data_IF_230132238816
#
_entry.id   IF_230132238816
#
_cell.length_a   1.000
_cell.length_b   1.000
_cell.length_c   1.000
_cell.angle_alpha   90.00
_cell.angle_beta   90.00
_cell.angle_gamma   90.00
#
_symmetry.space_group_name_H-M   'P 1'
#
loop_
_entity.id
_entity.type
_entity.pdbx_description
1 polymer ?
#
# COMPACT_ATOMS: atom_id res chain seq x y z
N UNK A 1 54.33 -93.56 73.40
CA UNK A 1 54.93 -93.66 74.61
C UNK A 1 54.10 -95.16 75.63
N UNK A 2 53.21 -95.85 75.23
CA UNK A 2 54.05 -97.21 75.25
C UNK A 2 54.03 -97.77 76.55
N UNK A 3 54.16 -99.01 76.72
CA UNK A 3 54.61 -100.18 78.11
C UNK A 3 53.78 -99.85 79.79
N UNK A 4 53.35 -100.66 80.12
CA UNK A 4 53.55 -101.98 80.06
C UNK A 4 54.59 -102.62 80.76
N UNK A 5 54.91 -103.15 82.11
CA UNK A 5 55.39 -104.02 82.92
C UNK A 5 54.73 -104.72 84.10
N UNK A 6 54.08 -105.93 84.15
CA UNK A 6 54.40 -106.92 84.70
C UNK A 6 55.44 -107.01 86.03
N UNK A 7 54.62 -108.13 86.63
CA UNK A 7 55.62 -108.79 87.62
C UNK A 7 55.12 -109.25 88.77
N UNK A 8 54.66 -110.54 88.56
CA UNK A 8 53.79 -111.78 89.76
C UNK A 8 55.19 -112.26 90.16
N UNK A 9 55.12 -112.57 91.02
CA UNK A 9 55.70 -113.92 92.15
C UNK A 9 54.76 -113.71 93.19
N UNK A 10 55.02 -115.62 93.05
CA UNK A 10 54.24 -116.29 93.88
C UNK A 10 55.16 -117.08 94.05
N UNK A 11 54.95 -117.66 95.98
CA UNK A 11 55.24 -118.65 97.02
C UNK A 11 54.77 -118.91 97.96
N UNK A 12 54.19 -119.88 98.49
CA UNK A 12 54.15 -120.78 99.58
C UNK A 12 54.33 -120.03 100.98
N UNK A 13 53.58 -120.20 102.09
CA UNK A 13 52.74 -121.32 102.89
C UNK A 13 53.51 -121.27 104.20
N UNK A 14 52.84 -121.60 104.86
CA UNK A 14 52.81 -122.13 106.37
C UNK A 14 51.63 -121.22 107.23
N UNK A 15 51.19 -122.27 107.99
CA UNK A 15 50.29 -122.31 109.22
C UNK A 15 51.01 -121.96 110.66
N UNK A 16 50.47 -121.14 111.54
CA UNK A 16 50.49 -121.69 112.68
C UNK A 16 49.53 -120.25 113.82
N UNK A 17 48.53 -120.39 114.37
CA UNK A 17 48.08 -119.70 115.49
C UNK A 17 48.24 -119.94 116.62
N UNK A 18 48.04 -119.31 118.29
CA UNK A 18 47.48 -118.26 118.07
C UNK A 18 48.86 -117.49 119.48
N UNK A 19 48.25 -116.33 119.51
CA UNK A 19 48.40 -115.63 121.42
C UNK A 19 47.41 -114.41 121.44
N UNK A 20 46.17 -114.94 121.98
CA UNK A 20 45.59 -113.68 121.86
C UNK A 20 45.52 -113.17 123.25
N UNK A 21 46.04 -111.38 122.86
CA UNK A 21 45.79 -111.08 124.12
C UNK A 21 45.04 -109.60 123.93
N UNK A 22 44.03 -109.54 124.70
CA UNK A 22 43.16 -108.67 125.15
C UNK A 22 43.19 -108.04 126.01
N UNK A 23 43.86 -106.61 125.56
CA UNK A 23 43.97 -105.51 126.13
C UNK A 23 43.13 -104.49 125.96
N UNK A 24 41.45 -104.53 126.86
CA UNK A 24 40.33 -103.41 127.15
C UNK A 24 40.73 -102.23 127.76
N UNK A 25 40.97 -101.04 126.98
CA UNK A 25 41.02 -99.55 127.97
C UNK A 25 41.29 -98.47 127.03
N UNK A 26 40.51 -97.46 127.35
CA UNK A 26 40.12 -96.03 127.06
C UNK A 26 39.62 -96.18 125.25
N UNK A 27 38.39 -95.99 125.02
CA UNK A 27 37.51 -94.98 124.04
C UNK A 27 37.94 -93.69 125.02
N UNK A 28 38.01 -92.58 123.37
CA UNK A 28 38.22 -91.42 123.79
C UNK A 28 36.98 -90.90 124.51
N UNK A 29 36.91 -89.53 124.75
CA UNK A 29 35.61 -89.00 125.88
C UNK A 29 35.08 -88.45 124.77
N UNK A 30 33.70 -88.58 125.16
CA UNK A 30 32.97 -87.08 123.99
C UNK A 30 33.35 -86.14 123.49
N UNK A 31 33.82 -85.18 124.37
CA UNK A 31 34.10 -84.31 124.28
C UNK A 31 35.55 -84.02 123.57
N UNK A 32 36.20 -85.31 123.59
CA UNK A 32 37.52 -85.04 122.69
C UNK A 32 37.36 -85.38 121.09
N UNK A 33 36.40 -86.16 120.82
CA UNK A 33 35.77 -86.60 119.51
C UNK A 33 35.08 -85.12 119.13
N UNK A 34 34.33 -85.01 119.50
CA UNK A 34 33.60 -83.38 119.03
C UNK A 34 34.91 -82.09 119.04
N UNK A 35 35.55 -82.13 119.37
CA UNK A 35 36.68 -81.77 119.55
C UNK A 35 37.85 -81.95 118.06
N UNK A 36 38.18 -82.65 118.46
CA UNK A 36 39.02 -82.97 117.00
C UNK A 36 37.92 -83.05 115.88
N UNK A 37 36.76 -83.88 116.18
CA UNK A 37 36.03 -83.64 114.46
C UNK A 37 35.54 -81.80 113.83
N UNK A 38 35.28 -81.10 114.82
CA UNK A 38 35.56 -79.55 114.79
C UNK A 38 37.29 -79.25 114.35
N UNK A 39 38.34 -79.35 114.70
CA UNK A 39 39.37 -79.00 114.34
C UNK A 39 39.45 -79.66 112.83
N UNK A 40 39.12 -80.38 112.51
CA UNK A 40 39.06 -81.07 111.23
C UNK A 40 38.44 -80.42 109.84
N UNK A 41 37.17 -80.05 110.74
CA UNK A 41 35.91 -79.52 109.70
C UNK A 41 36.38 -78.07 109.16
N UNK A 42 38.00 -77.39 110.44
CA UNK A 42 37.86 -76.13 110.21
C UNK A 42 39.53 -75.91 109.42
N UNK A 43 39.79 -76.94 109.52
CA UNK A 43 40.81 -77.37 108.64
C UNK A 43 40.62 -77.16 106.91
N UNK A 44 39.45 -78.33 106.95
CA UNK A 44 39.00 -78.54 105.26
C UNK A 44 38.34 -77.52 105.09
N UNK A 45 37.41 -77.00 105.87
CA UNK A 45 37.14 -75.25 105.35
C UNK A 45 37.78 -74.49 104.70
N UNK A 46 39.02 -74.13 105.35
CA UNK A 46 40.16 -73.32 105.20
C UNK A 46 40.56 -73.83 104.07
N UNK A 47 41.40 -75.42 103.58
CA UNK A 47 41.99 -75.45 102.44
C UNK A 47 40.89 -75.20 101.59
N UNK A 48 39.64 -75.31 101.54
CA UNK A 48 39.02 -75.29 100.56
C UNK A 48 38.80 -73.60 100.03
N UNK A 49 38.79 -72.96 101.07
CA UNK A 49 38.76 -71.18 101.08
C UNK A 49 40.18 -70.75 100.52
N UNK A 50 41.22 -71.49 101.03
CA UNK A 50 42.27 -70.74 100.21
C UNK A 50 43.07 -71.74 99.15
N UNK A 51 42.31 -72.91 98.65
CA UNK A 51 42.26 -73.05 97.03
C UNK A 51 41.18 -72.59 95.88
N UNK A 52 40.59 -71.68 96.99
CA UNK A 52 39.62 -70.83 95.84
C UNK A 52 40.92 -69.39 95.49
N UNK A 53 40.84 -69.04 93.82
CA UNK A 53 41.25 -68.23 93.54
C UNK A 53 40.72 -66.77 94.27
N UNK A 54 39.64 -66.53 93.98
CA UNK A 54 38.56 -65.33 93.70
C UNK A 54 38.98 -64.69 95.47
N UNK A 55 38.50 -66.12 96.80
CA UNK A 55 39.35 -65.64 98.29
C UNK A 55 40.60 -65.30 98.22
N UNK A 56 41.62 -65.99 97.25
CA UNK A 56 42.92 -65.65 97.42
C UNK A 56 42.77 -64.05 96.85
N UNK A 57 42.37 -63.87 96.06
CA UNK A 57 42.66 -62.26 95.11
C UNK A 57 41.88 -61.39 96.01
N UNK A 58 40.54 -61.31 96.62
CA UNK A 58 39.48 -60.52 97.35
C UNK A 58 39.98 -60.60 99.11
N UNK A 59 40.04 -61.85 99.59
CA UNK A 59 40.41 -61.98 101.14
C UNK A 59 41.06 -62.21 101.78
N UNK A 60 42.54 -61.51 101.34
CA UNK A 60 43.94 -62.80 101.38
C UNK A 60 43.78 -62.08 103.26
N UNK A 61 43.53 -61.28 103.48
CA UNK A 61 43.39 -60.64 104.72
C UNK A 61 43.38 -61.51 105.57
N UNK A 62 41.60 -62.00 105.69
CA UNK A 62 40.76 -63.06 106.47
C UNK A 62 41.06 -64.26 106.10
N UNK A 63 41.58 -64.64 105.11
CA UNK A 63 41.97 -65.39 104.75
C UNK A 63 42.93 -66.24 105.66
N UNK A 64 44.25 -65.42 105.67
CA UNK A 64 45.52 -65.33 106.03
C UNK A 64 45.17 -65.41 108.14
N UNK A 65 44.11 -64.85 108.31
CA UNK A 65 43.67 -64.72 109.58
C UNK A 65 42.73 -66.03 110.02
N UNK A 66 42.33 -66.65 109.03
CA UNK A 66 41.81 -67.81 109.52
C UNK A 66 42.76 -68.79 109.14
N UNK A 67 43.60 -68.87 108.91
CA UNK A 67 45.18 -70.07 109.05
C UNK A 67 45.12 -69.89 110.12
N UNK A 68 46.19 -68.93 110.57
CA UNK A 68 46.21 -68.58 111.51
C UNK A 68 45.37 -69.04 113.10
N UNK A 69 44.44 -68.81 112.96
CA UNK A 69 43.19 -69.33 114.29
C UNK A 69 43.46 -71.54 113.53
N UNK A 70 43.57 -71.62 112.92
CA UNK A 70 43.67 -72.81 112.15
C UNK A 70 45.03 -73.85 112.99
N UNK A 71 46.10 -72.91 112.39
CA UNK A 71 47.20 -72.75 113.51
C UNK A 71 46.96 -72.95 115.08
N UNK A 72 46.24 -72.39 115.59
CA UNK A 72 45.98 -72.16 116.92
C UNK A 72 45.15 -72.87 117.25
N UNK A 73 44.06 -73.99 116.79
CA UNK A 73 43.54 -74.57 117.05
C UNK A 73 44.12 -76.03 117.19
N UNK A 74 44.87 -76.09 116.15
CA UNK A 74 45.71 -77.69 115.86
C UNK A 74 46.53 -77.43 116.97
N UNK A 75 47.63 -76.34 117.82
CA UNK A 75 47.97 -76.53 118.67
C UNK A 75 47.58 -76.57 120.56
N UNK A 76 45.89 -75.91 120.62
CA UNK A 76 45.61 -76.10 121.84
C UNK A 76 45.85 -77.09 122.69
N UNK A 77 46.07 -77.10 124.35
CA UNK A 77 46.43 -77.78 125.23
C UNK A 77 45.34 -78.58 125.73
N UNK A 78 44.41 -78.24 125.48
CA UNK A 78 43.16 -78.96 126.02
C UNK A 78 41.92 -78.83 124.99
N UNK A 79 40.92 -79.73 124.94
CA UNK A 79 39.47 -79.82 124.07
C UNK A 79 39.25 -78.64 124.03
N UNK A 80 38.33 -78.15 125.45
CA UNK A 80 37.49 -77.41 125.09
C UNK A 80 38.21 -75.72 124.21
N UNK A 81 39.72 -75.42 124.63
CA UNK A 81 39.89 -74.76 123.97
C UNK A 81 40.52 -75.06 122.44
N UNK A 82 40.60 -76.01 122.21
CA UNK A 82 40.67 -76.40 120.75
C UNK A 82 39.15 -76.64 120.16
N UNK A 83 38.03 -76.71 120.35
CA UNK A 83 36.96 -76.32 119.77
C UNK A 83 36.68 -75.49 119.95
N UNK A 84 36.91 -74.20 120.75
CA UNK A 84 36.30 -73.11 120.49
C UNK A 84 37.55 -72.35 120.05
N UNK A 85 38.79 -72.90 119.50
CA UNK A 85 39.67 -72.01 118.61
C UNK A 85 39.08 -72.66 116.91
N UNK A 86 39.10 -74.22 116.82
CA UNK A 86 38.22 -74.14 115.35
C UNK A 86 37.08 -73.55 115.06
N UNK A 87 36.52 -73.66 116.32
CA UNK A 87 34.88 -72.77 115.76
C UNK A 87 35.42 -71.46 115.34
N UNK A 88 36.26 -70.57 115.85
CA UNK A 88 36.30 -69.13 115.31
C UNK A 88 37.62 -69.40 114.09
N UNK A 89 37.96 -70.62 113.95
CA UNK A 89 38.90 -70.57 112.63
C UNK A 89 37.67 -70.79 111.36
N UNK A 90 36.81 -71.84 111.65
CA UNK A 90 35.98 -72.15 111.13
C UNK A 90 34.88 -70.90 110.43
N UNK A 91 34.91 -69.67 111.67
CA UNK A 91 34.02 -68.73 111.40
C UNK A 91 34.97 -67.63 110.65
N UNK A 92 35.94 -67.48 110.65
CA UNK A 92 37.07 -66.79 110.16
C UNK A 92 37.34 -66.97 108.76
N UNK A 93 37.27 -68.34 108.48
CA UNK A 93 37.14 -68.90 107.61
C UNK A 93 35.68 -68.70 106.20
N UNK A 94 34.92 -68.55 107.07
CA UNK A 94 33.24 -68.40 106.49
C UNK A 94 33.30 -66.47 105.80
N UNK A 95 34.05 -65.71 107.16
CA UNK A 95 34.42 -63.93 106.61
C UNK A 95 35.44 -64.15 105.34
N UNK A 96 35.99 -64.52 105.35
CA UNK A 96 37.15 -65.18 104.31
C UNK A 96 35.99 -64.93 103.23
N UNK A 97 35.41 -65.95 102.84
CA UNK A 97 34.84 -66.19 101.58
C UNK A 97 33.73 -65.06 101.20
N UNK A 98 33.09 -65.55 102.67
CA UNK A 98 31.79 -64.10 102.24
C UNK A 98 32.45 -62.66 101.77
N UNK A 99 33.85 -62.12 102.47
CA UNK A 99 34.50 -61.13 101.77
C UNK A 99 34.88 -61.10 100.39
N UNK A 100 35.16 -62.21 100.27
CA UNK A 100 35.72 -62.26 98.90
C UNK A 100 34.04 -61.84 97.75
N UNK A 101 32.92 -62.73 98.27
CA UNK A 101 31.74 -63.06 97.27
C UNK A 101 31.52 -61.46 97.54
N UNK A 102 31.38 -60.80 98.40
CA UNK A 102 31.12 -58.96 98.42
C UNK A 102 31.78 -58.46 97.56
N UNK A 103 33.37 -58.64 97.49
CA UNK A 103 34.21 -58.11 96.79
C UNK A 103 34.17 -57.97 94.91
N UNK A 104 33.92 -59.31 94.26
CA UNK A 104 33.43 -59.58 93.59
C UNK A 104 31.95 -59.26 92.55
N UNK A 105 31.23 -59.42 94.00
CA UNK A 105 29.83 -58.65 93.78
C UNK A 105 29.69 -57.33 92.98
N UNK A 106 30.53 -56.29 94.01
CA UNK A 106 30.90 -55.09 94.08
C UNK A 106 31.57 -54.73 92.65
N UNK A 107 32.60 -55.65 92.27
CA UNK A 107 33.55 -55.40 91.08
C UNK A 107 32.48 -55.44 89.69
N UNK A 108 31.62 -56.59 89.98
CA UNK A 108 30.23 -56.65 89.23
C UNK A 108 29.83 -55.76 88.51
N UNK A 109 29.18 -55.64 89.75
CA UNK A 109 28.27 -54.26 89.60
C UNK A 109 28.76 -53.17 89.34
N UNK A 110 30.25 -52.73 89.42
CA UNK A 110 31.11 -51.71 88.79
C UNK A 110 31.11 -51.56 87.52
N UNK A 111 31.52 -52.97 86.82
CA UNK A 111 31.52 -53.38 85.67
C UNK A 111 30.30 -53.28 84.58
N UNK A 112 29.33 -53.41 85.31
CA UNK A 112 27.94 -53.27 84.69
C UNK A 112 27.17 -51.76 84.62
N UNK A 113 27.77 -50.79 85.46
CA UNK A 113 28.22 -49.47 85.56
C UNK A 113 28.78 -49.07 84.87
N UNK A 114 29.65 -49.44 84.31
CA UNK A 114 30.72 -48.97 83.12
C UNK A 114 29.67 -49.19 81.96
N UNK A 115 29.29 -50.42 81.60
CA UNK A 115 28.85 -50.78 80.50
C UNK A 115 27.11 -50.20 80.34
N UNK A 116 26.33 -49.91 80.92
CA UNK A 116 24.95 -48.74 81.08
C UNK A 116 25.46 -47.49 80.62
N UNK A 117 26.61 -46.94 81.36
CA UNK A 117 27.01 -45.80 81.62
C UNK A 117 27.42 -45.66 79.29
N UNK A 118 28.31 -46.48 79.47
CA UNK A 118 28.43 -46.52 77.88
C UNK A 118 27.30 -46.40 76.53
N UNK A 119 26.29 -47.66 77.25
CA UNK A 119 25.46 -47.82 76.90
C UNK A 119 24.47 -46.38 76.27
N UNK A 120 24.21 -46.01 77.24
CA UNK A 120 23.49 -44.61 77.65
C UNK A 120 24.22 -43.49 76.57
N UNK A 121 26.03 -43.32 76.37
CA UNK A 121 26.49 -42.49 75.90
C UNK A 121 25.89 -42.52 74.37
N UNK A 122 26.33 -44.12 73.98
CA UNK A 122 25.78 -44.19 72.79
C UNK A 122 24.90 -44.61 72.31
N UNK A 123 23.35 -44.64 72.91
CA UNK A 123 22.23 -44.22 72.50
C UNK A 123 21.79 -42.92 72.50
N UNK A 124 22.63 -41.91 73.60
CA UNK A 124 22.47 -40.52 72.84
C UNK A 124 23.18 -39.77 71.99
N UNK A 125 24.56 -40.71 71.40
CA UNK A 125 24.77 -40.35 70.48
C UNK A 125 24.19 -40.60 69.06
N UNK A 126 23.44 -41.55 69.07
CA UNK A 126 22.74 -41.86 68.07
C UNK A 126 20.85 -41.08 68.23
N UNK A 127 20.71 -41.09 69.22
CA UNK A 127 19.80 -39.96 68.59
C UNK A 127 20.03 -38.85 68.66
N UNK A 128 21.34 -38.04 69.01
CA UNK A 128 21.69 -36.85 68.33
C UNK A 128 21.94 -36.98 67.14
N UNK A 129 22.92 -37.90 66.61
CA UNK A 129 23.30 -38.02 64.80
C UNK A 129 21.85 -38.54 64.34
N UNK A 130 21.17 -38.56 64.89
CA UNK A 130 19.45 -38.87 64.09
C UNK A 130 18.86 -37.76 64.16
N UNK A 131 18.92 -36.56 64.94
CA UNK A 131 18.54 -35.74 65.08
C UNK A 131 19.00 -34.45 64.35
N UNK A 132 20.20 -34.24 63.91
CA UNK A 132 21.09 -33.98 63.24
C UNK A 132 20.92 -34.29 61.78
N UNK A 133 20.44 -35.47 61.36
CA UNK A 133 20.09 -36.24 60.17
C UNK A 133 19.12 -35.54 59.46
N UNK A 134 17.51 -35.80 60.75
CA UNK A 134 16.72 -35.63 60.15
C UNK A 134 16.16 -33.83 59.64
N UNK A 135 17.48 -33.40 60.94
CA UNK A 135 17.62 -31.62 60.59
C UNK A 135 17.68 -31.40 59.39
N UNK A 136 19.28 -31.98 58.54
CA UNK A 136 19.75 -31.63 57.56
C UNK A 136 18.79 -31.84 56.54
N UNK A 137 18.07 -33.18 56.28
CA UNK A 137 17.26 -33.75 55.38
C UNK A 137 15.68 -32.91 55.47
N UNK A 138 15.28 -32.45 56.18
CA UNK A 138 14.53 -31.25 56.53
C UNK A 138 14.79 -29.65 55.95
N UNK A 139 16.05 -29.87 55.82
CA UNK A 139 16.64 -28.22 55.41
C UNK A 139 16.49 -28.50 54.25
N UNK A 140 17.65 -29.62 53.14
CA UNK A 140 17.45 -29.84 52.02
C UNK A 140 15.94 -30.41 51.53
N UNK A 141 14.99 -30.47 51.86
CA UNK A 141 13.74 -30.31 51.10
C UNK A 141 13.19 -29.02 51.48
N UNK A 142 13.43 -28.42 52.02
CA UNK A 142 12.62 -26.77 52.15
C UNK A 142 13.67 -26.08 51.33
N UNK A 143 14.92 -26.12 51.19
CA UNK A 143 15.69 -25.31 50.01
C UNK A 143 15.47 -25.98 48.33
N UNK A 144 15.35 -27.25 49.16
CA UNK A 144 14.71 -27.86 47.26
C UNK A 144 13.11 -27.34 46.97
N UNK A 145 11.58 -27.34 47.51
CA UNK A 145 10.94 -26.47 47.95
C UNK A 145 10.95 -25.23 47.16
N UNK A 146 11.50 -24.55 48.14
CA UNK A 146 11.75 -22.92 47.34
C UNK A 146 12.46 -22.32 46.34
N UNK A 147 13.11 -23.63 45.83
CA UNK A 147 14.07 -23.41 44.63
C UNK A 147 12.62 -23.54 43.46
N UNK A 148 11.80 -24.78 43.67
CA UNK A 148 10.67 -24.67 42.82
C UNK A 148 9.90 -23.90 42.73
N UNK A 149 9.27 -22.86 44.13
CA UNK A 149 8.31 -22.13 44.07
C UNK A 149 9.27 -21.04 43.38
N UNK A 150 10.38 -20.55 43.66
CA UNK A 150 11.21 -19.50 42.41
C UNK A 150 10.95 -19.81 41.21
N UNK A 151 11.36 -21.06 40.68
CA UNK A 151 11.70 -21.33 39.34
C UNK A 151 9.93 -21.65 38.85
N UNK A 152 8.97 -21.63 39.60
CA UNK A 152 7.74 -21.29 39.19
C UNK A 152 7.09 -20.01 39.08
N UNK A 153 7.63 -19.37 39.68
CA UNK A 153 7.55 -17.84 39.89
C UNK A 153 7.85 -17.10 38.39
N UNK A 154 9.62 -17.68 38.28
CA UNK A 154 9.70 -16.88 36.94
C UNK A 154 9.15 -17.60 35.88
N UNK A 155 8.51 -18.74 36.27
CA UNK A 155 7.64 -18.96 34.69
C UNK A 155 6.48 -18.23 34.24
N UNK A 156 5.93 -18.46 35.42
CA UNK A 156 4.81 -17.17 35.53
C UNK A 156 4.64 -16.05 35.40
N UNK A 157 6.18 -15.36 35.67
CA UNK A 157 7.02 -14.24 35.65
C UNK A 157 7.16 -14.12 33.49
N UNK A 158 7.68 -15.18 32.92
CA UNK A 158 8.21 -15.30 31.83
C UNK A 158 6.68 -15.30 31.08
N UNK A 159 5.42 -15.89 31.31
CA UNK A 159 4.33 -16.31 30.72
C UNK A 159 3.51 -15.07 30.48
N UNK A 160 3.31 -14.54 31.83
CA UNK A 160 2.88 -12.91 31.81
C UNK A 160 3.65 -12.07 30.86
N UNK A 161 5.11 -11.88 31.02
CA UNK A 161 5.57 -11.26 29.90
C UNK A 161 5.16 -11.34 28.58
N UNK A 162 5.50 -12.50 28.36
CA UNK A 162 5.02 -13.06 26.92
C UNK A 162 3.64 -12.84 26.24
N UNK A 163 2.69 -12.90 26.93
CA UNK A 163 1.09 -12.38 26.84
C UNK A 163 1.39 -11.10 26.64
N UNK A 164 2.06 -9.93 27.55
CA UNK A 164 1.88 -9.12 27.23
C UNK A 164 2.39 -8.47 25.86
N UNK A 165 3.89 -8.90 25.73
CA UNK A 165 4.20 -8.69 24.54
C UNK A 165 3.30 -9.39 22.74
N UNK A 166 2.33 -10.50 23.26
CA UNK A 166 1.76 -10.88 21.65
C UNK A 166 0.51 -9.95 22.13
N UNK A 167 -0.24 -9.00 23.23
CA UNK A 167 -1.12 -7.96 23.18
C UNK A 167 -1.04 -7.17 22.34
N UNK A 168 0.51 -6.40 22.45
CA UNK A 168 1.22 -5.20 22.22
C UNK A 168 1.68 -5.67 20.75
N UNK A 169 1.75 -6.53 20.15
CA UNK A 169 1.47 -6.90 19.32
C UNK A 169 0.53 -7.09 18.26
N UNK A 170 -0.61 -7.96 18.66
CA UNK A 170 -2.13 -7.78 18.42
C UNK A 170 -2.55 -6.18 18.51
N UNK A 171 -2.35 -5.30 19.09
CA UNK A 171 -2.46 -3.92 19.13
C UNK A 171 -2.25 -3.34 18.36
N UNK A 172 -1.06 -3.11 17.77
CA UNK A 172 0.31 -2.72 16.46
C UNK A 172 -0.18 -3.23 15.08
N UNK A 173 -0.77 -4.94 15.41
CA UNK A 173 -1.49 -5.29 13.69
C UNK A 173 -2.85 -4.67 13.82
N UNK A 174 -3.39 -4.28 14.78
CA UNK A 174 -5.02 -3.77 14.73
C UNK A 174 -4.71 -2.04 14.39
N UNK A 175 -3.54 -1.55 14.99
CA UNK A 175 -3.35 -0.05 14.46
C UNK A 175 -3.07 -0.04 13.12
N UNK A 176 -1.54 -0.81 12.65
CA UNK A 176 -1.68 -0.96 11.06
C UNK A 176 -2.56 -1.10 10.01
N UNK A 177 -3.70 -2.13 10.23
CA UNK A 177 -4.50 -2.53 9.65
C UNK A 177 -5.54 -1.50 9.62
N UNK A 178 -5.95 -0.60 10.34
CA UNK A 178 -6.86 0.44 10.46
C UNK A 178 -6.12 1.67 9.58
N UNK A 179 -4.96 2.07 10.25
CA UNK A 179 -4.09 3.09 8.94
C UNK A 179 -3.71 2.54 7.35
N UNK A 180 -3.87 1.31 7.04
CA UNK A 180 -4.11 0.76 5.94
C UNK A 180 -5.44 1.01 5.20
N UNK A 181 -6.46 0.96 5.68
CA UNK A 181 -7.60 0.88 5.21
C UNK A 181 -8.15 2.55 5.37
N UNK A 182 -7.42 3.47 6.04
CA UNK A 182 -8.02 5.09 5.74
C UNK A 182 -6.62 5.51 4.79
N UNK A 183 -5.54 5.00 4.64
CA UNK A 183 -4.67 5.18 2.94
C UNK A 183 -5.43 4.67 2.40
N UNK A 184 -6.09 3.46 1.99
CA UNK A 184 -6.62 3.05 0.94
C UNK A 184 -8.09 4.21 0.74
N UNK A 185 -8.87 4.23 1.56
CA UNK A 185 -10.23 5.09 1.42
C UNK A 185 -9.48 6.54 1.16
N UNK A 186 -8.16 7.05 1.58
CA UNK A 186 -7.63 8.26 1.08
C UNK A 186 -7.56 8.28 -0.43
N UNK A 187 -6.60 7.25 -0.59
CA UNK A 187 -6.34 7.15 -2.07
C UNK A 187 -7.57 7.15 -3.06
N UNK A 188 -8.83 6.01 -2.22
CA UNK A 188 -9.72 6.20 -3.28
C UNK A 188 -10.47 7.69 -3.83
N UNK A 189 -10.83 8.34 -2.47
CA UNK A 189 -11.15 9.80 -2.36
C UNK A 189 -10.32 10.35 -3.80
N UNK A 190 -9.09 10.70 -3.34
CA UNK A 190 -7.99 11.30 -3.88
C UNK A 190 -7.89 11.11 -5.68
N UNK A 191 -8.26 9.22 -6.16
CA UNK A 191 -8.28 9.45 -7.50
C UNK A 191 -9.88 10.03 -7.80
N UNK A 192 -11.00 10.34 -6.85
CA UNK A 192 -12.07 10.71 -7.12
C UNK A 192 -11.73 12.16 -7.83
N UNK A 193 -11.63 12.83 -6.96
CA UNK A 193 -11.00 14.11 -7.20
C UNK A 193 -10.30 14.54 -8.47
N UNK A 194 -9.57 13.50 -8.68
CA UNK A 194 -7.84 13.77 -9.96
C UNK A 194 -9.45 13.74 -11.37
N UNK A 195 -10.45 12.63 -11.19
CA UNK A 195 -11.32 11.89 -12.19
C UNK A 195 -12.33 13.10 -12.22
N UNK A 196 -12.89 14.00 -11.19
CA UNK A 196 -13.34 14.78 -11.55
C UNK A 196 -13.29 16.36 -11.41
N UNK A 197 -11.67 16.75 -11.36
CA UNK A 197 -10.65 17.96 -11.69
C UNK A 197 -10.64 17.55 -13.69
N UNK A 198 -10.40 16.55 -13.76
CA UNK A 198 -10.28 16.15 -15.56
C UNK A 198 -11.45 16.14 -16.03
N UNK A 199 -12.81 15.42 -15.84
CA UNK A 199 -13.62 15.94 -16.45
C UNK A 199 -14.52 17.45 -16.34
N UNK A 200 -13.74 18.32 -15.24
CA UNK A 200 -14.49 19.43 -15.30
C UNK A 200 -13.22 20.38 -16.37
N UNK A 201 -11.53 20.13 -16.29
CA UNK A 201 -11.24 20.74 -17.37
C UNK A 201 -11.74 20.20 -18.97
N UNK A 202 -12.15 19.16 -18.94
CA UNK A 202 -12.65 18.57 -20.24
C UNK A 202 -13.80 19.13 -20.55
N UNK A 203 -14.96 19.64 -19.42
CA UNK A 203 -15.87 20.43 -19.87
C UNK A 203 -15.52 21.85 -20.38
N UNK A 204 -14.49 22.67 -19.27
CA UNK A 204 -13.88 23.92 -19.60
C UNK A 204 -13.36 24.37 -21.06
N UNK A 205 -12.62 22.66 -21.69
CA UNK A 205 -12.09 23.14 -22.92
C UNK A 205 -13.42 22.73 -23.78
N UNK A 206 -14.23 21.84 -23.58
CA UNK A 206 -15.47 21.63 -24.37
C UNK A 206 -16.28 23.22 -24.63
N UNK A 207 -16.49 23.58 -23.94
CA UNK A 207 -17.04 25.29 -23.84
C UNK A 207 -16.47 26.36 -24.30
N UNK A 208 -15.38 26.14 -24.32
CA UNK A 208 -13.97 26.87 -24.92
C UNK A 208 -14.26 26.79 -26.26
N UNK A 209 -13.89 25.55 -26.80
CA UNK A 209 -13.89 25.39 -28.56
C UNK A 209 -15.33 25.89 -28.74
N UNK A 210 -16.47 25.50 -28.08
CA UNK A 210 -17.83 25.94 -29.00
C UNK A 210 -18.00 27.35 -28.87
N UNK A 211 -17.36 28.48 -27.52
CA UNK A 211 -17.38 29.91 -27.63
C UNK A 211 -16.13 29.70 -29.24
N UNK A 212 -15.17 29.69 -29.46
CA UNK A 212 -14.55 29.73 -30.41
C UNK A 212 -14.88 29.71 -31.76
N UNK A 213 -15.52 28.41 -31.78
CA UNK A 213 -16.82 27.98 -33.04
C UNK A 213 -17.79 28.82 -33.39
N UNK A 214 -18.50 29.37 -32.52
CA UNK A 214 -19.12 30.96 -32.37
C UNK A 214 -18.97 31.77 -32.78
N UNK A 215 -17.49 32.47 -32.47
CA UNK A 215 -16.98 33.68 -32.64
C UNK A 215 -16.59 33.51 -34.43
N UNK A 216 -15.97 32.31 -34.62
CA UNK A 216 -15.66 32.12 -36.21
C UNK A 216 -16.68 31.70 -37.00
N UNK A 217 -17.78 31.66 -36.65
CA UNK A 217 -19.47 31.83 -37.11
C UNK A 217 -20.05 33.14 -37.85
N UNK A 218 -19.92 33.60 -36.60
CA UNK A 218 -19.94 35.53 -36.00
C UNK A 218 -18.87 35.74 -37.66
N UNK A 219 -17.72 35.83 -37.23
CA UNK A 219 -16.87 36.27 -38.01
C UNK A 219 -16.93 35.82 -39.41
N UNK A 220 -17.44 34.93 -39.92
CA UNK A 220 -17.82 34.44 -41.55
C UNK A 220 -19.09 35.19 -41.45
N UNK A 221 -19.52 35.65 -40.92
CA UNK A 221 -21.07 35.96 -40.92
C UNK A 221 -20.77 37.54 -41.55
N UNK A 222 -20.31 37.93 -40.56
CA UNK A 222 -19.78 39.32 -40.32
C UNK A 222 -19.03 39.72 -42.23
N UNK A 223 -17.84 38.84 -42.46
CA UNK A 223 -17.18 38.82 -43.93
C UNK A 223 -18.22 38.90 -44.78
N UNK A 224 -19.18 37.96 -44.85
CA UNK A 224 -20.01 37.82 -45.42
C UNK A 224 -20.90 38.93 -46.00
N UNK A 225 -21.69 39.38 -45.20
CA UNK A 225 -22.29 40.69 -44.77
C UNK A 225 -21.78 41.63 -44.98
N UNK A 226 -20.61 42.05 -45.39
CA UNK A 226 -19.46 42.99 -45.69
C UNK A 226 -19.51 43.02 -47.59
N UNK A 227 -19.58 41.78 -47.76
CA UNK A 227 -18.97 41.18 -49.32
C UNK A 227 -20.27 41.60 -50.03
N UNK A 228 -21.18 41.20 -49.15
CA UNK A 228 -22.62 41.12 -50.05
C UNK A 228 -23.22 43.16 -50.33
N UNK A 229 -22.40 43.49 -49.08
CA UNK A 229 -22.86 45.14 -49.31
C UNK A 229 -21.90 46.03 -49.85
N UNK A 230 -20.87 45.60 -50.32
CA UNK A 230 -19.71 45.93 -51.58
C UNK A 230 -20.04 45.42 -52.39
N UNK A 231 -21.00 44.63 -52.96
CA UNK A 231 -21.72 43.79 -54.26
C UNK A 231 -22.67 44.92 -54.28
N UNK A 232 -23.66 45.15 -53.20
CA UNK A 232 -24.86 46.11 -53.56
C UNK A 232 -23.94 47.42 -53.89
N UNK A 233 -23.58 48.04 -53.07
CA UNK A 233 -22.94 49.04 -53.67
C UNK A 233 -22.21 49.12 -54.86
N UNK A 234 -21.48 48.16 -55.57
CA UNK A 234 -20.94 48.32 -56.67
C UNK A 234 -22.16 47.99 -57.80
N UNK A 235 -22.88 47.38 -57.18
CA UNK A 235 -24.55 47.38 -58.52
C UNK A 235 -24.91 49.15 -58.48
N UNK A 236 -25.26 49.90 -57.28
CA UNK A 236 -25.75 51.07 -57.30
C UNK A 236 -25.07 52.00 -58.02
N UNK A 237 -23.61 51.69 -57.80
CA UNK A 237 -22.82 53.09 -58.67
C UNK A 237 -22.65 52.39 -60.26
N UNK A 238 -22.65 50.72 -60.73
CA UNK A 238 -23.01 51.06 -62.04
C UNK A 238 -24.39 51.04 -62.65
N UNK A 239 -25.21 51.03 -61.74
CA UNK A 239 -26.56 51.83 -61.94
C UNK A 239 -26.98 53.30 -62.49
N UNK A 240 -25.94 54.12 -61.39
CA UNK A 240 -25.69 55.37 -61.96
C UNK A 240 -25.15 55.89 -63.03
N UNK A 241 -24.08 55.26 -63.12
CA UNK A 241 -23.24 55.66 -63.95
C UNK A 241 -24.09 55.05 -65.37
N UNK A 242 -24.72 53.77 -65.57
CA UNK A 242 -25.66 54.08 -66.82
C UNK A 242 -27.12 54.59 -66.58
N UNK A 243 -27.64 54.79 -66.10
CA UNK A 243 -28.32 56.47 -65.87
C UNK A 243 -27.27 57.48 -66.57
N UNK A 244 -26.24 57.72 -65.51
CA UNK A 244 -25.85 59.28 -66.13
C UNK A 244 -25.08 59.00 -67.58
N UNK A 245 -24.93 58.07 -68.15
CA UNK A 245 -24.41 57.80 -69.75
C UNK A 245 -26.16 57.86 -70.51
N UNK A 246 -27.24 57.36 -69.97
CA UNK A 246 -28.35 57.56 -70.92
C UNK A 246 -28.98 59.10 -70.86
N UNK A 247 -29.01 59.47 -69.84
CA UNK A 247 -29.59 60.82 -69.64
C UNK A 247 -28.63 61.91 -70.34
N UNK A 248 -26.98 62.01 -70.03
CA UNK A 248 -26.02 62.06 -71.05
C UNK A 248 -26.46 62.54 -72.90
N UNK A 249 -26.67 61.05 -73.23
CA UNK A 249 -27.38 60.35 -74.30
C UNK A 249 -28.46 61.36 -74.85
N UNK A 250 -29.52 61.18 -74.07
CA UNK A 250 -30.55 62.31 -74.01
C UNK A 250 -30.53 63.28 -74.47
N UNK A 251 -29.69 64.10 -73.37
CA UNK A 251 -29.34 65.46 -73.53
C UNK A 251 -28.47 65.59 -75.24
N UNK A 252 -27.64 64.93 -75.41
CA UNK A 252 -26.90 65.19 -76.99
C UNK A 252 -27.98 64.76 -78.02
N UNK A 253 -29.19 64.03 -77.73
CA UNK A 253 -29.92 63.87 -78.70
C UNK A 253 -31.36 65.11 -78.90
N UNK A 254 -31.38 65.63 -78.10
CA UNK A 254 -32.83 66.76 -78.10
C UNK A 254 -31.16 68.04 -78.68
N UNK A 255 -30.19 67.98 -78.21
CA UNK A 255 -29.26 69.15 -78.83
C UNK A 255 -29.48 68.78 -80.77
N UNK A 256 -29.52 68.14 -81.08
CA UNK A 256 -30.17 67.77 -82.52
C UNK A 256 -30.64 67.48 -82.87
N UNK A 257 -31.52 67.74 -82.07
CA UNK A 257 -33.39 67.78 -82.74
C UNK A 257 -34.03 66.64 -83.17
N UNK A 258 -33.20 65.47 -82.86
CA UNK A 258 -33.10 63.91 -82.94
C UNK A 258 -35.02 63.71 -82.21
N UNK A 259 -35.49 62.51 -82.40
CA UNK A 259 -36.42 61.91 -81.76
C UNK A 259 -36.51 60.41 -82.20
N UNK A 260 -36.66 59.87 -80.59
CA UNK A 260 -36.28 58.49 -80.31
C UNK A 260 -37.46 57.86 -81.03
N UNK A 261 -37.09 56.53 -81.95
CA UNK A 261 -37.96 55.74 -82.43
C UNK A 261 -37.32 54.01 -81.98
N UNK A 262 -38.46 53.69 -82.22
CA UNK A 262 -37.94 51.96 -82.09
C UNK A 262 -36.55 51.64 -83.40
N UNK A 263 -36.34 51.82 -84.57
CA UNK A 263 -35.09 52.56 -85.90
C UNK A 263 -34.57 52.77 -85.00
N UNK A 264 -34.34 54.01 -84.17
CA UNK A 264 -33.62 54.51 -83.41
C UNK A 264 -33.63 56.06 -83.53
N UNK A 265 -32.86 56.79 -83.32
CA UNK A 265 -32.45 58.32 -83.46
C UNK A 265 -32.98 58.58 -84.89
N UNK A 266 -33.61 59.25 -85.01
CA UNK A 266 -34.29 59.87 -86.24
C UNK A 266 -33.93 61.65 -86.20
N UNK A 267 -33.06 61.93 -86.78
CA UNK A 267 -32.70 63.50 -87.46
C UNK A 267 -33.34 63.96 -88.67
N UNK A 268 -34.52 64.33 -88.80
CA UNK A 268 -34.96 64.73 -90.07
C UNK A 268 -34.44 66.35 -90.44
N UNK A 269 -33.84 66.16 -91.21
CA UNK A 269 -33.65 67.47 -91.64
C UNK A 269 -34.02 68.18 -93.51
N UNK A 270 -34.57 69.07 -93.05
CA UNK A 270 -35.27 69.70 -94.59
C UNK A 270 -34.72 70.36 -95.58
N UNK A 271 -35.13 70.84 -96.62
CA UNK A 271 -34.44 71.39 -97.55
C UNK A 271 -33.60 72.33 -97.71
N UNK A 272 -33.84 73.21 -96.61
CA UNK A 272 -32.74 74.36 -95.36
C UNK A 272 -31.25 73.72 -96.36
N UNK A 273 -30.82 71.91 -96.39
CA UNK A 273 -29.46 71.76 -96.68
C UNK A 273 -29.33 71.32 -98.57
N UNK A 274 -30.37 71.64 -99.07
CA UNK A 274 -29.64 71.70 -100.57
C UNK A 274 -30.12 73.37 -101.09
N UNK A 275 -30.01 73.50 -102.41
CA UNK A 275 -30.08 74.29 -103.20
C UNK A 275 -30.96 74.06 -104.06
N UNK A 276 -32.04 74.27 -104.16
CA UNK A 276 -33.54 74.43 -105.05
C UNK A 276 -33.40 73.64 -106.01
N UNK A 277 -33.77 72.33 -106.55
CA UNK A 277 -34.04 71.35 -107.65
C UNK A 277 -31.93 70.75 -107.96
N UNK A 278 -31.59 70.92 -107.08
CA UNK A 278 -30.47 70.56 -106.76
C UNK A 278 -30.23 69.37 -105.64
N UNK A 279 -28.70 68.63 -105.51
CA UNK A 279 -28.24 67.63 -104.90
C UNK A 279 -26.91 68.45 -104.24
N UNK A 280 -26.67 69.63 -104.63
CA UNK A 280 -25.71 70.05 -103.58
C UNK A 280 -26.09 70.67 -102.70
N UNK A 281 -25.33 70.45 -101.68
CA UNK A 281 -25.24 70.84 -100.08
C UNK A 281 -25.01 72.36 -99.72
N UNK A 282 -25.74 73.09 -98.78
CA UNK A 282 -25.54 74.49 -98.73
C UNK A 282 -24.60 74.62 -97.38
N UNK A 283 -23.76 75.55 -97.51
CA UNK A 283 -23.18 75.84 -95.76
C UNK A 283 -23.57 75.41 -94.62
N UNK A 284 -24.97 75.83 -94.43
CA UNK A 284 -25.69 75.64 -93.30
C UNK A 284 -25.71 74.16 -92.99
N UNK A 285 -25.63 73.16 -94.23
CA UNK A 285 -25.60 71.67 -94.58
C UNK A 285 -24.69 70.83 -93.22
N UNK A 286 -23.49 72.10 -93.91
CA UNK A 286 -21.66 71.34 -93.40
C UNK A 286 -22.22 71.62 -91.70
N UNK A 287 -22.70 72.62 -91.24
CA UNK A 287 -22.78 72.87 -89.76
C UNK A 287 -23.77 71.53 -89.07
N UNK A 288 -24.70 71.07 -89.21
CA UNK A 288 -25.55 69.95 -89.13
C UNK A 288 -25.35 68.52 -89.29
N UNK A 289 -24.00 68.35 -90.60
CA UNK A 289 -23.25 67.46 -90.79
C UNK A 289 -22.04 67.17 -90.33
N UNK A 290 -21.82 68.36 -89.39
CA UNK A 290 -20.32 68.55 -88.61
C UNK A 290 -20.57 67.95 -87.04
N UNK A 291 -22.31 67.96 -86.75
CA UNK A 291 -22.77 67.73 -85.48
C UNK A 291 -22.77 66.65 -85.72
N UNK A 292 -23.72 66.07 -86.62
CA UNK A 292 -23.94 64.46 -86.71
C UNK A 292 -22.66 63.61 -86.77
N UNK A 293 -21.40 64.09 -87.53
CA UNK A 293 -20.11 63.50 -87.38
C UNK A 293 -19.61 63.36 -86.44
N UNK A 294 -19.44 64.43 -85.04
CA UNK A 294 -19.02 64.72 -83.70
C UNK A 294 -19.86 63.66 -83.03
N UNK A 295 -20.85 63.66 -83.13
CA UNK A 295 -21.47 62.69 -82.16
C UNK A 295 -21.15 60.97 -82.72
N UNK A 296 -21.48 60.83 -84.10
CA UNK A 296 -21.17 59.49 -84.54
C UNK A 296 -19.53 59.18 -84.14
N UNK A 297 -18.35 60.16 -84.20
CA UNK A 297 -17.10 60.02 -83.32
C UNK A 297 -17.21 59.91 -82.19
N UNK A 298 -18.22 60.35 -81.07
CA UNK A 298 -18.50 59.90 -79.85
C UNK A 298 -18.68 58.99 -79.56
N UNK A 299 -19.18 57.74 -79.95
CA UNK A 299 -20.56 56.66 -80.46
C UNK A 299 -20.14 55.69 -81.10
N UNK A 300 -18.67 54.82 -81.36
CA UNK A 300 -18.03 54.33 -82.29
C UNK A 300 -19.01 53.09 -82.82
N UNK A 301 -20.20 52.83 -81.39
CA UNK A 301 -20.72 51.21 -81.94
C UNK A 301 -21.58 51.75 -83.05
N UNK A 302 -22.56 52.42 -82.80
CA UNK A 302 -23.62 52.84 -83.77
C UNK A 302 -23.62 53.20 -85.01
N UNK A 303 -24.42 52.63 -86.06
CA UNK A 303 -24.64 52.97 -87.50
C UNK A 303 -25.34 54.20 -87.95
N UNK A 304 -25.42 54.89 -89.09
CA UNK A 304 -26.16 55.59 -89.50
C UNK A 304 -27.00 54.94 -90.73
N UNK A 305 -28.42 55.16 -91.19
CA UNK A 305 -29.01 55.09 -92.35
C UNK A 305 -29.76 56.42 -92.70
N UNK A 306 -29.19 56.89 -93.99
CA UNK A 306 -29.75 58.25 -94.85
C UNK A 306 -30.97 57.71 -95.42
N UNK A 307 -31.69 58.84 -95.77
CA UNK A 307 -33.16 58.59 -96.30
C UNK A 307 -33.37 59.53 -96.83
N UNK A 308 -33.06 59.43 -98.25
CA UNK A 308 -33.99 60.56 -98.90
C UNK A 308 -34.51 60.78 -99.64
N UNK A 309 -35.71 61.93 -99.57
CA UNK A 309 -37.71 61.84 -99.90
C UNK A 309 -37.58 63.32 -100.78
N UNK A 310 -38.11 63.01 -101.74
CA UNK A 310 -38.67 64.29 -102.65
C UNK A 310 -39.87 65.03 -102.65
N UNK A 311 -40.67 65.73 -102.86
CA UNK A 311 -42.20 66.08 -103.05
C UNK A 311 -42.97 65.57 -104.64
N UNK A 312 -44.21 65.74 -104.99
CA UNK A 312 -44.39 64.65 -105.82
C UNK A 312 -44.67 65.57 -107.40
N UNK A 313 -43.31 66.52 -107.34
CA UNK A 313 -42.87 67.13 -108.59
C UNK A 313 -42.33 66.67 -109.65
N UNK A 314 -42.29 65.93 -110.89
CA UNK A 314 -41.99 65.59 -111.70
C UNK A 314 -42.18 64.14 -111.53
N UNK A 315 -41.28 63.20 -112.63
CA UNK A 315 -41.24 61.67 -112.64
C UNK A 315 -40.87 61.14 -111.67
N UNK A 316 -41.62 60.10 -111.19
CA UNK A 316 -41.45 59.27 -110.15
C UNK A 316 -39.73 58.86 -109.95
N UNK A 317 -38.81 58.40 -111.08
CA UNK A 317 -37.83 58.07 -111.54
C UNK A 317 -37.01 58.95 -111.32
N UNK A 318 -36.90 60.32 -111.82
CA UNK A 318 -36.60 61.33 -111.86
C UNK A 318 -36.26 61.63 -109.72
N UNK A 319 -37.08 61.30 -109.26
CA UNK A 319 -37.88 62.24 -107.89
C UNK A 319 -36.84 60.57 -106.78
N UNK A 320 -36.37 59.64 -107.34
CA UNK A 320 -36.08 58.37 -106.72
C UNK A 320 -34.51 58.70 -106.77
N UNK A 321 -34.24 59.04 -108.27
CA UNK A 321 -32.56 59.25 -108.10
C UNK A 321 -31.90 60.62 -107.91
N UNK A 322 -33.66 61.51 -107.62
CA UNK A 322 -32.90 62.73 -107.09
C UNK A 322 -32.61 62.03 -105.41
N UNK A 323 -33.47 61.51 -104.83
CA UNK A 323 -33.60 60.98 -103.46
C UNK A 323 -32.34 60.34 -102.80
N UNK A 324 -31.72 59.37 -104.11
CA UNK A 324 -30.39 58.66 -103.74
C UNK A 324 -29.44 59.74 -103.71
N UNK A 325 -29.10 60.38 -104.83
CA UNK A 325 -28.53 61.37 -105.20
C UNK A 325 -27.97 62.49 -103.64
N UNK A 326 -29.46 62.91 -103.19
CA UNK A 326 -29.05 63.62 -101.96
C UNK A 326 -28.64 63.00 -100.64
N UNK A 327 -28.91 61.33 -100.73
CA UNK A 327 -28.73 60.74 -99.15
C UNK A 327 -27.39 60.36 -99.75
N UNK A 328 -26.06 60.12 -100.92
CA UNK A 328 -25.05 59.98 -101.29
C UNK A 328 -24.47 61.11 -101.33
N UNK A 329 -24.82 62.85 -101.41
CA UNK A 329 -24.12 63.47 -100.80
C UNK A 329 -23.88 64.08 -99.77
N UNK A 330 -25.13 63.33 -98.65
CA UNK A 330 -24.53 63.56 -97.50
C UNK A 330 -23.55 62.33 -96.23
N UNK A 331 -24.00 61.05 -97.14
CA UNK A 331 -22.80 59.84 -96.64
C UNK A 331 -21.54 60.67 -96.94
N UNK A 332 -21.25 61.51 -98.24
CA UNK A 332 -19.84 61.31 -98.71
C UNK A 332 -19.19 62.82 -97.95
N UNK A 333 -20.14 63.83 -97.41
CA UNK A 333 -19.91 64.30 -96.72
C UNK A 333 -19.54 63.95 -95.05
N UNK A 334 -19.81 62.87 -94.56
CA UNK A 334 -19.73 62.43 -93.50
C UNK A 334 -18.64 61.58 -93.35
N UNK A 335 -18.13 61.09 -94.32
CA UNK A 335 -16.82 59.78 -95.37
C UNK A 335 -15.74 61.17 -94.78
N UNK A 336 -15.70 62.59 -95.52
CA UNK A 336 -15.02 63.65 -95.47
C UNK A 336 -14.63 64.07 -94.06
N UNK A 337 -15.47 63.39 -92.84
CA UNK A 337 -15.39 63.91 -91.61
C UNK A 337 -15.18 62.69 -90.90
N UNK A 338 -14.32 61.77 -91.22
CA UNK A 338 -13.78 60.34 -90.44
C UNK A 338 -14.69 59.35 -90.68
N UNK A 339 -16.01 59.14 -91.08
CA UNK A 339 -17.20 58.29 -90.51
C UNK A 339 -16.85 57.82 -91.50
N UNK A 340 -16.39 56.20 -91.21
CA UNK A 340 -16.25 54.77 -91.89
C UNK A 340 -17.28 54.62 -92.64
N UNK A 341 -17.23 54.38 -94.11
CA UNK A 341 -18.77 53.99 -95.17
C UNK A 341 -18.92 52.59 -94.52
N UNK A 342 -18.41 51.86 -93.85
CA UNK A 342 -19.16 50.68 -93.14
C UNK A 342 -20.13 50.98 -92.35
N UNK A 343 -20.28 52.23 -91.65
CA UNK A 343 -21.23 52.10 -90.57
C UNK A 343 -22.71 53.57 -91.39
N UNK A 344 -22.20 53.70 -92.51
CA UNK A 344 -23.78 54.85 -93.29
C UNK A 344 -23.99 53.85 -94.06
N UNK A 345 -25.11 53.82 -94.06
CA UNK A 345 -25.79 53.07 -95.64
C UNK A 345 -27.12 54.64 -96.19
N UNK A 346 -26.99 53.85 -97.24
CA UNK A 346 -28.24 55.24 -98.08
C UNK A 346 -29.23 54.83 -98.63
N UNK A 347 -30.41 54.80 -98.92
CA UNK A 347 -31.21 54.69 -99.15
C UNK A 347 -32.73 55.69 -100.09
N UNK A 348 -32.88 55.51 -101.06
CA UNK A 348 -33.85 56.78 -102.02
C UNK A 348 -35.24 56.36 -101.40
N UNK A 349 -35.69 57.22 -101.24
CA UNK A 349 -37.32 57.05 -101.24
C UNK A 349 -38.08 57.46 -102.25
N UNK A 350 -37.55 58.66 -103.10
CA UNK A 350 -38.36 59.60 -104.02
C UNK A 350 -39.66 60.05 -102.82
N UNK A 351 -40.59 60.09 -103.80
CA UNK A 351 -41.83 60.66 -103.50
C UNK A 351 -42.92 59.99 -102.78
N UNK A 352 -42.14 58.64 -102.27
CA UNK A 352 -43.03 57.23 -101.79
C UNK A 352 -43.75 57.15 -100.16
N UNK A 353 -42.62 58.23 -99.69
CA UNK A 353 -43.22 58.34 -98.31
C UNK A 353 -43.05 60.20 -97.95
N UNK A 354 -44.40 60.67 -98.25
CA UNK A 354 -44.18 61.78 -97.84
C UNK A 354 -44.95 61.83 -96.38
N UNK A 355 -44.11 63.27 -95.53
CA UNK A 355 -44.81 63.47 -94.16
C UNK A 355 -45.99 64.49 -94.58
N UNK A 356 -46.39 65.57 -95.57
CA UNK A 356 -47.13 66.43 -95.77
C UNK A 356 -47.81 66.33 -96.63
N UNK A 357 -49.07 67.07 -97.25
CA UNK A 357 -49.58 66.85 -98.51
C UNK A 357 -48.95 67.67 -99.79
N UNK A 358 -48.68 66.73 -100.70
CA UNK A 358 -48.03 67.44 -101.70
C UNK A 358 -48.92 68.54 -102.85
N UNK A 359 -50.25 68.90 -102.11
CA UNK A 359 -50.85 69.81 -102.85
C UNK A 359 -50.11 71.28 -102.25
N UNK A 360 -50.08 71.74 -100.95
CA UNK A 360 -49.11 72.97 -101.05
C UNK A 360 -47.93 72.96 -101.27
N UNK A 361 -47.78 74.29 -101.29
CA UNK A 361 -46.17 74.69 -101.50
C UNK A 361 -45.02 74.08 -100.12
N UNK A 362 -46.13 74.44 -98.68
CA UNK A 362 -45.75 73.92 -97.60
C UNK A 362 -45.26 72.47 -97.47
N UNK A 363 -45.93 71.58 -97.65
CA UNK A 363 -46.19 70.26 -97.92
C UNK A 363 -45.04 69.91 -98.67
N UNK A 364 -44.97 70.11 -99.67
CA UNK A 364 -43.84 70.05 -100.84
C UNK A 364 -42.34 70.05 -100.45
N UNK A 365 -41.88 71.16 -99.70
CA UNK A 365 -40.81 71.73 -98.62
C UNK A 365 -40.69 70.51 -97.80
N UNK A 366 -42.22 70.49 -96.82
CA UNK A 366 -41.69 69.26 -95.64
C UNK A 366 -41.36 67.52 -96.35
N UNK A 367 -41.86 67.09 -97.94
CA UNK A 367 -41.61 66.49 -98.31
C UNK A 367 -40.10 66.40 -98.71
N UNK A 368 -39.24 67.26 -99.03
CA UNK A 368 -38.49 67.15 -99.71
C UNK A 368 -37.34 67.18 -98.35
N UNK A 369 -36.92 66.43 -97.72
CA UNK A 369 -36.06 66.06 -96.61
C UNK A 369 -35.13 65.10 -97.02
N UNK A 370 -34.24 64.89 -95.58
CA UNK A 370 -33.32 63.67 -95.95
C UNK A 370 -33.64 63.38 -93.98
N UNK A 371 -33.75 61.93 -94.17
CA UNK A 371 -34.08 61.72 -92.84
C UNK A 371 -33.08 60.59 -92.42
N UNK A 372 -31.94 61.47 -91.31
CA UNK A 372 -30.94 60.54 -90.72
C UNK A 372 -31.23 59.65 -89.51
N UNK A 373 -30.78 58.43 -89.65
CA UNK A 373 -31.67 57.71 -88.36
C UNK A 373 -29.92 56.91 -88.02
N UNK A 374 -30.05 56.82 -86.24
CA UNK A 374 -28.46 56.76 -85.90
C UNK A 374 -29.46 55.22 -85.13
N UNK A 375 -28.98 54.39 -85.70
CA UNK A 375 -29.69 52.94 -85.20
C UNK A 375 -29.05 52.56 -84.05
N UNK A 376 -29.60 51.86 -83.12
CA UNK A 376 -29.51 51.07 -81.70
C UNK A 376 -28.05 50.73 -81.42
N UNK A 377 -27.25 50.78 -80.77
CA UNK A 377 -25.91 49.91 -80.49
C UNK A 377 -26.26 48.57 -81.02
N UNK A 378 -25.25 48.13 -81.53
CA UNK A 378 -25.52 46.63 -82.29
C UNK A 378 -26.16 46.47 -83.48
N UNK A 379 -26.86 47.05 -83.87
CA UNK A 379 -27.85 47.03 -84.93
C UNK A 379 -27.52 47.32 -86.10
N UNK A 380 -26.93 46.59 -87.26
CA UNK A 380 -26.44 46.13 -88.48
C UNK A 380 -27.56 47.19 -89.41
N UNK A 381 -27.07 47.89 -90.44
CA UNK A 381 -27.75 48.97 -91.24
C UNK A 381 -28.09 48.17 -92.44
N UNK A 382 -27.88 46.77 -92.46
CA UNK A 382 -28.48 46.06 -93.84
C UNK A 382 -29.61 45.18 -93.53
N UNK A 383 -30.33 45.24 -92.63
CA UNK A 383 -31.57 44.90 -92.20
C UNK A 383 -32.72 45.53 -91.73
N UNK A 384 -33.14 46.21 -92.38
CA UNK A 384 -34.74 46.70 -92.70
C UNK A 384 -35.37 46.01 -94.32
N UNK A 385 -36.38 45.53 -94.50
CA UNK A 385 -36.35 44.91 -95.21
C UNK A 385 -37.72 46.03 -95.73
#
# INVERSE_FOLDING_TARGET
MTNKLRGAVQICGGLLIPFLLIFAGCGPSHQEIMARERLASAKEAYAVAKANPDVEIHAQSPLNDAGRAVDLASQAKNFDEMEHLAYLAERKTQIAVAVAEEQMAENEKAALGRETERLIVRSREREQRAKVEARESNWLAAASDEKARVSNEQARASDAQARISNAQARKSFAEAKKSDEEAWTQRAIAQRAEKDADLSAAQARASSAEARTSSDQARKADAQARKSDAEALAQTHRTEKAQARANKLEQEIIHMKGQMTDRGIVLTIGDVLFATGTAALTPAADNEIDKLASFMKAYPNRNVLIEGHTDSTGPEGANLDLSITRANAVRDKLMARDISLSRITTSGLGQSSPVAANDTAAGRERNRRVDIIILNEGVSPLTSK
#
